data_IF_988663550200
#
_entry.id   IF_988663550200
#
_cell.length_a   1.000
_cell.length_b   1.000
_cell.length_c   1.000
_cell.angle_alpha   90.00
_cell.angle_beta   90.00
_cell.angle_gamma   90.00
#
_symmetry.space_group_name_H-M   'P 1'
#
loop_
_entity.id
_entity.type
_entity.pdbx_description
1 polymer ?
#
# COMPACT_ATOMS: atom_id res chain seq x y z
N UNK A 1 26.47 -5.75 35.55
CA UNK A 1 26.61 -6.37 34.60
C UNK A 1 26.88 -5.32 34.10
N UNK A 2 28.37 -6.10 32.85
CA UNK A 2 29.21 -4.94 31.90
C UNK A 2 28.13 -4.51 31.03
N UNK A 3 28.86 -3.65 30.26
CA UNK A 3 28.01 -2.79 29.46
C UNK A 3 27.38 -3.60 28.14
N UNK A 4 28.56 -4.64 27.47
CA UNK A 4 27.98 -5.77 26.48
C UNK A 4 26.96 -6.72 27.59
N UNK A 5 27.00 -7.72 28.48
CA UNK A 5 26.30 -8.17 28.88
C UNK A 5 24.48 -7.46 29.16
N UNK A 6 24.77 -6.42 29.67
CA UNK A 6 23.47 -5.56 30.12
C UNK A 6 22.37 -5.13 28.85
N UNK A 7 23.56 -5.04 28.18
CA UNK A 7 22.65 -4.60 26.28
C UNK A 7 21.96 -6.15 25.70
N UNK A 8 22.61 -7.06 25.59
CA UNK A 8 22.09 -8.59 26.02
C UNK A 8 20.91 -9.03 26.42
N UNK A 9 21.28 -8.76 27.82
CA UNK A 9 20.07 -9.12 28.80
C UNK A 9 18.50 -8.48 28.80
N UNK A 10 18.61 -7.19 28.44
CA UNK A 10 18.32 -6.17 27.81
C UNK A 10 16.98 -6.47 26.20
N UNK A 11 17.78 -7.11 25.55
CA UNK A 11 17.61 -7.05 23.80
C UNK A 11 17.44 -5.65 23.12
N UNK A 12 18.61 -5.04 23.56
CA UNK A 12 18.56 -3.68 23.22
C UNK A 12 20.19 -3.15 22.81
N UNK A 13 20.21 -1.71 21.95
CA UNK A 13 21.99 -1.55 21.24
C UNK A 13 22.63 -1.06 22.96
N UNK A 14 23.57 -1.22 22.60
CA UNK A 14 24.11 -0.36 23.93
C UNK A 14 24.07 1.06 23.88
N UNK A 15 23.87 1.56 22.39
CA UNK A 15 23.87 2.90 22.60
C UNK A 15 22.33 3.35 23.57
N UNK A 16 21.11 2.40 22.92
CA UNK A 16 20.05 2.33 23.85
C UNK A 16 20.51 2.30 25.43
N UNK A 17 21.24 1.42 25.83
CA UNK A 17 21.35 1.26 27.11
C UNK A 17 22.22 2.57 27.76
N UNK A 18 23.02 3.52 27.24
CA UNK A 18 23.56 4.17 27.22
C UNK A 18 22.80 5.88 27.41
N UNK A 19 21.39 5.47 26.39
CA UNK A 19 20.56 6.60 26.87
C UNK A 19 19.52 6.17 27.88
N UNK A 20 19.36 5.02 28.12
CA UNK A 20 18.59 4.47 29.49
C UNK A 20 19.48 5.50 30.71
N UNK A 21 20.58 5.31 30.61
CA UNK A 21 21.28 5.66 31.61
C UNK A 21 21.49 7.00 31.52
N UNK A 22 21.42 7.89 30.83
CA UNK A 22 21.41 9.57 30.70
C UNK A 22 20.51 10.18 31.10
N UNK A 23 19.19 9.10 30.70
CA UNK A 23 17.70 9.66 30.86
C UNK A 23 17.37 9.09 33.08
N UNK A 24 18.12 8.69 33.40
CA UNK A 24 18.08 8.48 35.00
C UNK A 24 18.07 6.90 35.44
N UNK A 25 17.35 6.18 34.44
CA UNK A 25 16.90 4.71 34.43
C UNK A 25 17.39 3.80 34.73
N UNK A 26 18.95 3.99 34.74
CA UNK A 26 19.97 3.15 35.23
C UNK A 26 21.19 3.65 35.67
N UNK A 27 21.45 3.59 36.67
CA UNK A 27 22.90 4.07 37.64
C UNK A 27 23.98 3.02 36.83
N UNK A 28 24.80 4.66 36.73
CA UNK A 28 26.13 3.59 35.82
C UNK A 28 27.27 4.05 37.30
N UNK A 29 27.61 2.77 37.50
CA UNK A 29 29.01 2.18 38.14
C UNK A 29 30.06 2.25 37.30
N UNK A 30 31.50 2.09 38.25
CA UNK A 30 32.75 2.53 37.80
C UNK A 30 33.58 1.31 38.45
N UNK A 31 33.61 0.23 38.22
CA UNK A 31 34.16 -0.97 38.98
C UNK A 31 36.22 -1.13 38.40
N UNK A 32 36.61 -0.99 39.34
CA UNK A 32 38.35 -1.56 38.99
C UNK A 32 38.37 -2.49 38.65
N UNK A 33 38.99 -2.79 37.35
CA UNK A 33 39.73 -3.99 37.16
C UNK A 33 41.20 -3.80 36.85
N UNK A 34 41.95 -4.59 36.70
CA UNK A 34 43.21 -4.90 36.58
C UNK A 34 44.29 -3.83 35.96
N UNK A 35 43.61 -3.59 34.51
CA UNK A 35 44.30 -3.29 33.25
C UNK A 35 43.55 -1.16 33.04
N UNK A 36 41.66 -1.24 33.48
CA UNK A 36 41.43 -0.48 33.38
C UNK A 36 39.64 -0.36 34.01
N UNK A 37 39.12 0.67 34.40
CA UNK A 37 37.61 0.95 34.55
C UNK A 37 36.77 0.43 33.89
N UNK A 38 35.80 -0.11 34.19
CA UNK A 38 34.92 -0.83 33.12
C UNK A 38 33.12 -0.23 33.89
N UNK A 39 32.40 0.02 33.05
CA UNK A 39 31.20 0.41 33.21
C UNK A 39 30.69 -0.48 34.01
N UNK A 40 29.80 -0.40 35.20
CA UNK A 40 29.07 -1.78 35.17
C UNK A 40 27.59 -0.99 36.08
N UNK A 41 26.68 -1.97 35.80
CA UNK A 41 25.32 -1.44 35.74
C UNK A 41 24.55 -2.12 36.92
N UNK A 42 23.93 -1.71 38.01
CA UNK A 42 22.93 -2.89 38.56
C UNK A 42 21.98 -3.85 38.01
N UNK A 43 21.87 -4.81 38.90
CA UNK A 43 21.23 -6.03 38.05
C UNK A 43 19.97 -5.77 38.53
N UNK A 44 19.53 -5.58 39.78
CA UNK A 44 18.17 -5.22 39.82
C UNK A 44 17.34 -3.86 39.22
N UNK A 45 17.67 -3.30 38.69
CA UNK A 45 17.71 -1.80 37.84
C UNK A 45 17.27 -2.46 36.62
N UNK A 46 18.21 -3.35 36.01
CA UNK A 46 18.24 -3.93 34.44
C UNK A 46 16.89 -4.95 34.70
N UNK A 47 16.38 -5.60 35.72
CA UNK A 47 14.99 -6.55 36.02
C UNK A 47 13.92 -5.11 35.87
N UNK A 48 14.34 -4.67 36.49
CA UNK A 48 13.05 -3.56 36.82
C UNK A 48 12.61 -2.96 35.37
N UNK A 49 13.74 -2.40 34.61
CA UNK A 49 13.88 -1.95 33.17
C UNK A 49 13.15 -3.01 32.40
N UNK A 50 13.64 -4.35 32.46
CA UNK A 50 13.25 -5.07 31.34
C UNK A 50 11.54 -5.58 31.39
N UNK A 51 11.18 -5.86 32.88
CA UNK A 51 9.37 -5.82 33.45
C UNK A 51 8.74 -4.37 32.66
N UNK A 52 9.49 -3.26 32.71
CA UNK A 52 8.74 -2.07 32.34
C UNK A 52 8.72 -2.02 30.48
N UNK A 53 10.01 -2.32 30.50
CA UNK A 53 10.11 -2.44 28.55
C UNK A 53 8.81 -4.08 28.46
N UNK A 54 8.55 -4.64 28.81
CA UNK A 54 7.99 -5.82 28.69
C UNK A 54 6.24 -5.19 28.21
N UNK A 55 6.15 -4.73 29.59
CA UNK A 55 4.39 -4.03 30.10
C UNK A 55 4.45 -3.02 28.87
N UNK A 56 5.52 -2.73 28.53
CA UNK A 56 4.96 -0.92 27.61
C UNK A 56 4.97 -1.61 26.19
N UNK A 57 5.49 -3.26 25.53
CA UNK A 57 5.34 -3.24 24.38
C UNK A 57 4.24 -3.54 24.24
N UNK A 58 3.58 -2.66 22.67
CA UNK A 58 2.06 -2.84 22.56
C UNK A 58 2.03 -4.46 22.53
N UNK A 59 0.88 -4.65 22.52
CA UNK A 59 0.54 -6.18 21.80
C UNK A 59 0.62 -6.44 20.67
N UNK A 60 1.55 -7.31 20.29
CA UNK A 60 1.65 -7.73 18.82
C UNK A 60 0.25 -7.99 18.03
N UNK A 61 0.01 -7.35 16.93
CA UNK A 61 -0.81 -7.12 16.76
C UNK A 61 -1.17 -8.15 15.48
N UNK A 62 -1.41 -9.60 16.21
CA UNK A 62 -1.17 -10.71 15.46
C UNK A 62 -2.55 -10.63 14.67
N UNK A 63 -1.79 -10.72 13.07
CA UNK A 63 -3.24 -11.16 12.17
C UNK A 63 -3.76 -9.48 10.97
N UNK A 64 -2.70 -8.30 11.02
CA UNK A 64 -2.44 -7.88 9.47
C UNK A 64 -2.16 -8.81 9.09
N UNK A 65 -2.47 -9.04 7.55
CA UNK A 65 -2.24 -10.47 6.58
C UNK A 65 -0.88 -9.31 6.23
N UNK A 66 0.48 -10.46 5.95
CA UNK A 66 1.02 -9.80 5.11
C UNK A 66 1.38 -9.62 3.87
N UNK A 67 0.25 -8.52 3.90
CA UNK A 67 0.32 -7.44 2.21
C UNK A 67 1.95 -6.95 2.53
N UNK A 68 2.56 -7.40 1.36
CA UNK A 68 4.05 -6.93 1.08
C UNK A 68 4.14 -6.16 1.19
N UNK A 69 5.48 -5.41 1.83
CA UNK A 69 5.45 -3.76 1.91
C UNK A 69 5.69 -3.14 0.80
N UNK A 70 5.18 -2.52 0.67
CA UNK A 70 5.24 -1.31 -0.82
C UNK A 70 7.09 -1.56 -0.96
N UNK A 71 7.36 -1.68 -1.99
CA UNK A 71 8.84 -1.77 -2.48
C UNK A 71 9.44 -0.97 -2.44
N UNK A 72 9.11 0.26 -3.13
CA UNK A 72 9.18 1.43 -3.49
C UNK A 72 8.00 2.59 -3.78
N UNK A 73 8.71 4.29 -3.02
CA UNK A 73 8.18 4.77 -3.42
C UNK A 73 7.66 5.60 -5.01
N UNK A 74 6.98 6.09 -5.72
CA UNK A 74 7.28 6.88 -6.42
C UNK A 74 6.68 8.60 -6.38
N UNK A 75 7.66 9.27 -6.69
CA UNK A 75 7.50 10.69 -6.36
C UNK A 75 7.14 11.85 -8.30
N UNK A 76 6.32 12.23 -8.41
CA UNK A 76 6.07 12.93 -9.40
C UNK A 76 5.86 14.61 -8.96
N UNK A 77 6.38 15.22 -9.73
CA UNK A 77 5.62 17.04 -9.78
C UNK A 77 4.36 16.82 -10.77
N UNK A 78 3.31 17.66 -10.01
CA UNK A 78 2.36 17.94 -11.15
C UNK A 78 2.66 19.48 -10.61
N UNK A 79 1.96 20.07 -11.94
CA UNK A 79 1.20 21.51 -12.29
C UNK A 79 0.43 21.91 -10.57
N UNK A 80 -0.07 23.15 -10.43
CA UNK A 80 -0.97 23.30 -9.37
C UNK A 80 -2.05 23.36 -9.69
N UNK A 81 -2.48 23.37 -11.28
CA UNK A 81 -3.64 22.92 -11.72
C UNK A 81 -4.19 21.84 -11.38
N UNK A 82 -3.79 20.26 -11.96
CA UNK A 82 -3.42 19.00 -11.40
C UNK A 82 -3.93 18.80 -10.15
N UNK A 83 -3.33 19.43 -9.23
CA UNK A 83 -3.17 19.41 -7.40
C UNK A 83 -4.70 19.65 -7.35
N UNK A 84 -4.85 20.95 -7.49
CA UNK A 84 -6.23 20.96 -7.42
C UNK A 84 -7.53 20.35 -8.14
N UNK A 85 -7.14 20.25 -8.76
CA UNK A 85 -8.65 18.75 -9.05
C UNK A 85 -8.66 17.52 -8.73
N UNK A 86 -7.37 17.09 -8.30
CA UNK A 86 -7.05 16.02 -7.80
C UNK A 86 -7.56 16.12 -6.13
N UNK A 87 -7.24 16.96 -5.24
CA UNK A 87 -7.96 17.33 -4.29
C UNK A 87 -9.50 17.68 -4.13
N UNK A 88 -10.14 18.42 -5.16
CA UNK A 88 -11.50 18.57 -5.05
C UNK A 88 -12.60 17.15 -4.95
N UNK A 89 -11.51 16.35 -6.36
CA UNK A 89 -12.42 15.47 -6.65
C UNK A 89 -11.84 13.97 -5.62
N UNK A 90 -10.78 14.03 -4.87
CA UNK A 90 -10.25 13.17 -3.66
C UNK A 90 -11.61 13.58 -2.55
N UNK A 91 -11.39 14.63 -1.89
CA UNK A 91 -12.19 15.12 -0.97
C UNK A 91 -14.29 14.90 -1.47
N UNK A 92 -14.53 14.46 -2.80
CA UNK A 92 -16.01 13.97 -3.24
C UNK A 92 -15.71 12.07 -2.70
N UNK A 93 -14.32 12.18 -2.84
CA UNK A 93 -14.42 10.19 -2.54
C UNK A 93 -14.05 10.19 -1.15
N UNK A 94 -14.17 11.28 0.12
CA UNK A 94 -13.20 11.37 1.17
C UNK A 94 -11.38 10.97 1.33
N UNK A 95 -11.51 10.90 -0.20
CA UNK A 95 -9.75 10.72 0.26
C UNK A 95 -8.59 11.89 0.22
N UNK A 96 -7.50 11.16 0.41
CA UNK A 96 -6.22 12.27 0.27
C UNK A 96 -6.11 12.78 -1.14
N UNK A 97 -5.33 13.87 -1.82
CA UNK A 97 -4.74 13.89 -3.05
C UNK A 97 -4.15 12.92 -3.38
N UNK A 98 -3.45 12.38 -2.67
CA UNK A 98 -2.03 11.17 -3.21
C UNK A 98 -2.59 10.21 -3.21
N UNK A 99 -3.55 10.10 -1.94
CA UNK A 99 -4.40 8.16 -2.30
C UNK A 99 -5.39 8.30 -3.37
N UNK A 100 -5.99 9.50 -3.68
CA UNK A 100 -6.68 9.41 -4.83
C UNK A 100 -5.62 9.22 -6.33
N UNK A 101 -4.35 10.14 -6.35
CA UNK A 101 -3.66 9.96 -7.13
C UNK A 101 -3.48 8.42 -7.19
N UNK A 102 -3.29 7.72 -6.34
CA UNK A 102 -2.79 6.18 -5.92
C UNK A 102 -3.49 5.08 -6.79
N UNK A 103 -4.58 5.36 -6.82
CA UNK A 103 -6.29 4.93 -6.78
C UNK A 103 -5.95 5.37 -8.50
N UNK A 104 -6.22 6.26 -8.96
CA UNK A 104 -6.05 6.07 -10.74
C UNK A 104 -4.86 5.50 -11.23
N UNK A 105 -3.75 5.83 -10.65
CA UNK A 105 -3.02 4.24 -11.76
C UNK A 105 -2.47 3.53 -11.47
N UNK A 106 -3.46 2.90 -10.04
CA UNK A 106 -3.62 0.94 -9.79
C UNK A 106 -4.50 0.99 -10.87
N UNK A 107 -5.88 1.88 -11.09
CA UNK A 107 -6.84 1.80 -11.98
C UNK A 107 -6.54 1.55 -13.42
N UNK A 108 -5.94 2.77 -13.62
CA UNK A 108 -5.09 2.56 -15.28
C UNK A 108 -4.41 1.53 -15.64
N UNK A 109 -3.73 0.85 -14.79
CA UNK A 109 -2.71 -0.25 -14.59
C UNK A 109 -3.47 -1.87 -14.61
N UNK A 110 -4.48 -1.67 -14.25
CA UNK A 110 -5.32 -2.64 -13.90
C UNK A 110 -6.20 -2.92 -14.98
N UNK A 111 -6.53 -1.91 -15.53
CA UNK A 111 -7.73 -1.36 -17.19
C UNK A 111 -6.78 -1.61 -18.42
N UNK A 112 -5.26 -1.51 -18.06
CA UNK A 112 -4.72 -1.51 -19.04
C UNK A 112 -4.33 -3.27 -19.26
N UNK A 113 -4.90 -3.61 -18.31
CA UNK A 113 -4.29 -5.64 -18.64
C UNK A 113 -5.95 -5.80 -18.54
N UNK A 114 -6.77 -4.92 -18.76
CA UNK A 114 -7.89 -5.36 -19.03
C UNK A 114 -8.03 -5.23 -20.53
N UNK A 115 -6.97 -5.14 -21.53
CA UNK A 115 -7.68 -5.01 -22.83
C UNK A 115 -8.06 -5.94 -23.62
N UNK A 116 -8.85 -7.09 -23.01
CA UNK A 116 -9.70 -7.87 -23.47
C UNK A 116 -11.44 -7.21 -23.41
N UNK A 117 -11.24 -6.30 -22.19
CA UNK A 117 -12.39 -5.75 -22.30
C UNK A 117 -12.98 -4.80 -24.02
N UNK A 118 -11.76 -4.58 -24.56
CA UNK A 118 -12.06 -3.65 -25.33
C UNK A 118 -12.54 -4.59 -26.88
N UNK A 119 -11.80 -5.78 -26.89
CA UNK A 119 -11.84 -6.50 -27.60
C UNK A 119 -13.20 -7.76 -27.69
N UNK A 120 -13.94 -7.49 -26.29
CA UNK A 120 -15.02 -8.05 -25.28
C UNK A 120 -16.24 -7.25 -26.00
N UNK A 121 -15.91 -5.74 -26.32
CA UNK A 121 -16.72 -5.26 -26.29
C UNK A 121 -17.28 -4.93 -27.62
N UNK A 122 -15.98 -5.14 -28.45
CA UNK A 122 -15.88 -5.52 -30.12
C UNK A 122 -16.66 -6.56 -30.50
N UNK A 123 -16.45 -7.94 -29.88
CA UNK A 123 -17.35 -8.74 -30.05
C UNK A 123 -18.51 -9.28 -29.89
N UNK A 124 -18.80 -8.74 -28.50
CA UNK A 124 -20.23 -8.52 -28.41
C UNK A 124 -21.11 -7.73 -29.47
N UNK A 125 -20.08 -6.03 -29.60
CA UNK A 125 -21.26 -5.43 -30.53
C UNK A 125 -20.96 -6.15 -31.73
N UNK A 126 -20.28 -7.08 -32.23
CA UNK A 126 -20.13 -8.07 -33.65
C UNK A 126 -21.46 -9.30 -33.38
N UNK A 127 -21.50 -9.55 -31.90
CA UNK A 127 -22.45 -10.71 -31.82
C UNK A 127 -24.19 -10.32 -31.95
N UNK A 128 -24.22 -9.35 -31.09
CA UNK A 128 -26.15 -8.06 -31.30
C UNK A 128 -25.99 -7.85 -33.15
N UNK A 129 -24.92 -7.03 -33.67
CA UNK A 129 -25.07 -7.17 -34.91
C UNK A 129 -25.47 -7.99 -36.01
N UNK A 130 -25.24 -9.59 -35.68
CA UNK A 130 -25.37 -10.68 -36.09
C UNK A 130 -26.55 -11.32 -35.67
N UNK A 131 -27.31 -10.89 -33.92
CA UNK A 131 -28.52 -11.25 -34.31
C UNK A 131 -29.81 -10.13 -34.56
N UNK A 132 -29.33 -8.99 -34.96
CA UNK A 132 -30.21 -8.11 -34.98
C UNK A 132 -30.41 -8.36 -36.29
N UNK A 133 -29.42 -8.54 -37.42
CA UNK A 133 -29.75 -9.29 -38.85
C UNK A 133 -30.31 -10.49 -39.00
N UNK A 134 -30.21 -11.23 -38.19
CA UNK A 134 -31.17 -12.16 -38.39
C UNK A 134 -32.23 -12.51 -38.08
N UNK A 135 -33.21 -10.87 -36.88
CA UNK A 135 -34.26 -10.67 -36.83
C UNK A 135 -34.95 -10.04 -37.59
N UNK A 136 -34.02 -9.03 -38.60
CA UNK A 136 -34.73 -8.56 -39.31
C UNK A 136 -35.10 -9.44 -40.41
N UNK A 137 -34.24 -9.86 -41.19
CA UNK A 137 -34.47 -10.97 -41.99
C UNK A 137 -35.52 -12.06 -42.09
N UNK A 138 -35.54 -12.92 -40.40
CA UNK A 138 -36.41 -13.80 -40.30
C UNK A 138 -37.68 -13.23 -39.73
N UNK A 139 -37.73 -12.30 -39.32
CA UNK A 139 -39.51 -12.08 -38.17
C UNK A 139 -39.82 -10.50 -38.93
N UNK A 140 -39.09 -9.79 -39.66
CA UNK A 140 -39.51 -8.16 -40.10
C UNK A 140 -39.77 -8.56 -41.54
N UNK A 141 -39.06 -9.64 -42.43
CA UNK A 141 -39.32 -9.35 -43.74
C UNK A 141 -38.56 -8.30 -44.62
N UNK A 142 -37.33 -7.94 -43.76
CA UNK A 142 -36.49 -6.93 -43.97
C UNK A 142 -35.73 -8.03 -45.85
N UNK A 143 -35.31 -7.27 -46.90
CA UNK A 143 -34.29 -7.34 -47.62
C UNK A 143 -32.85 -7.66 -46.56
N UNK A 144 -32.36 -8.62 -47.25
CA UNK A 144 -30.66 -8.65 -46.79
C UNK A 144 -29.81 -7.63 -47.24
N UNK A 145 -30.31 -6.50 -48.59
CA UNK A 145 -29.34 -5.88 -48.38
C UNK A 145 -30.20 -4.57 -47.49
N UNK A 146 -31.41 -4.48 -47.10
CA UNK A 146 -31.51 -3.35 -46.36
C UNK A 146 -31.15 -3.23 -44.63
N UNK A 147 -31.36 -5.05 -44.60
CA UNK A 147 -30.59 -5.21 -42.71
C UNK A 147 -28.67 -5.19 -42.70
N UNK A 148 -28.08 -5.63 -44.27
CA UNK A 148 -26.85 -5.26 -44.40
C UNK A 148 -26.83 -3.37 -43.75
N UNK A 149 -27.49 -2.73 -44.78
CA UNK A 149 -27.19 -1.33 -44.55
C UNK A 149 -27.78 -0.82 -43.07
N UNK A 150 -28.58 -1.19 -42.52
CA UNK A 150 -29.08 -1.09 -41.07
C UNK A 150 -27.54 -1.49 -39.94
N UNK A 151 -27.62 -2.62 -40.06
CA UNK A 151 -26.14 -3.28 -39.40
C UNK A 151 -24.67 -2.29 -39.31
N UNK A 152 -24.23 -1.89 -40.62
CA UNK A 152 -23.67 -1.40 -41.24
C UNK A 152 -23.21 0.14 -40.58
N UNK A 153 -24.85 0.55 -40.85
CA UNK A 153 -25.05 1.86 -39.85
C UNK A 153 -24.60 2.21 -38.29
N UNK A 154 -25.25 0.98 -37.93
CA UNK A 154 -24.83 0.85 -36.12
C UNK A 154 -23.47 0.46 -36.01
N UNK A 155 -23.06 -0.33 -36.39
CA UNK A 155 -21.36 -0.62 -36.87
C UNK A 155 -20.62 0.72 -36.81
N UNK A 156 -20.93 1.76 -37.33
CA UNK A 156 -20.39 2.62 -38.14
C UNK A 156 -20.66 3.97 -37.46
N UNK A 157 -20.94 4.14 -36.41
CA UNK A 157 -21.20 5.30 -35.61
C UNK A 157 -20.05 5.24 -34.35
N UNK A 158 -19.66 6.44 -34.96
CA UNK A 158 -18.63 7.57 -34.16
C UNK A 158 -19.26 7.98 -33.01
#
# INVERSE_FOLDING_TARGET
>A
MEKKEAAEFLGVSTRTLERFATAGKLTKGRARRKTRPVVVYDKKELIALKRELESSRPSEVFGRPNTPKPLDAIGFRLDPFYVKKLTEIGKQSGMSPSEYARRLVIRSLEGQTQSGTADELTALRKSLADMFFLVLVSKLDATEAEANEIVKKIMGGT
#
